data_IF_472269696411
#
_entry.id   IF_472269696411
#
_cell.length_a   1.000
_cell.length_b   1.000
_cell.length_c   1.000
_cell.angle_alpha   90.00
_cell.angle_beta   90.00
_cell.angle_gamma   90.00
#
_symmetry.space_group_name_H-M   'P 1'
#
loop_
_entity.id
_entity.type
_entity.pdbx_description
1 polymer ?
#
# COMPACT_ATOMS: atom_id res chain seq x y z
N UNK A 1 20.92 59.70 64.91
CA UNK A 1 19.64 58.90 64.71
C UNK A 1 18.87 59.45 63.29
N UNK A 2 18.76 57.63 61.89
CA UNK A 2 18.93 58.32 61.07
C UNK A 2 18.93 56.60 60.29
N UNK A 3 17.35 56.60 60.23
CA UNK A 3 17.34 54.98 59.67
C UNK A 3 16.77 55.05 58.49
N UNK A 4 17.56 54.49 57.95
CA UNK A 4 17.32 53.98 55.94
C UNK A 4 16.53 52.68 55.94
N UNK A 5 15.34 53.17 55.36
CA UNK A 5 14.41 51.75 55.03
C UNK A 5 14.89 51.22 53.68
N UNK A 6 15.69 50.42 53.19
CA UNK A 6 15.93 49.80 52.08
C UNK A 6 14.97 48.91 51.90
N UNK A 7 14.38 48.88 50.93
CA UNK A 7 12.92 48.05 50.45
C UNK A 7 14.11 47.38 49.08
N UNK A 8 13.51 45.73 50.00
CA UNK A 8 13.62 44.54 49.04
C UNK A 8 13.02 44.43 47.58
N UNK A 9 13.32 44.38 46.52
CA UNK A 9 11.63 44.24 45.56
C UNK A 9 12.46 42.42 45.24
N UNK A 10 11.94 41.73 45.38
CA UNK A 10 11.84 39.95 45.10
C UNK A 10 11.27 40.16 43.82
N UNK A 11 12.04 40.14 42.45
CA UNK A 11 12.13 39.50 41.47
C UNK A 11 11.78 38.37 41.22
N UNK A 12 10.47 37.66 41.24
CA UNK A 12 9.68 36.09 40.91
C UNK A 12 10.46 35.74 39.46
N UNK A 13 11.25 34.95 39.22
CA UNK A 13 11.73 34.84 37.85
C UNK A 13 10.18 33.96 37.05
N UNK A 14 9.33 34.26 36.04
CA UNK A 14 8.79 33.36 35.40
C UNK A 14 9.29 32.32 34.68
N UNK A 15 9.12 31.45 34.99
CA UNK A 15 10.00 30.15 34.69
C UNK A 15 8.90 30.02 33.04
N UNK A 16 9.32 30.53 32.32
CA UNK A 16 8.36 29.96 30.71
C UNK A 16 8.66 28.39 30.72
N UNK A 17 7.22 28.04 30.86
CA UNK A 17 6.95 26.42 30.45
C UNK A 17 7.15 26.33 28.74
N UNK A 18 8.48 25.87 29.01
CA UNK A 18 8.13 25.38 27.37
C UNK A 18 7.45 24.64 27.04
N UNK A 19 6.50 24.19 25.76
CA UNK A 19 5.32 23.28 25.76
C UNK A 19 6.43 22.09 25.81
N UNK A 20 6.21 20.91 26.43
CA UNK A 20 6.69 19.83 26.48
C UNK A 20 6.40 19.22 25.05
N UNK A 21 7.02 18.36 24.11
CA UNK A 21 6.80 18.38 22.43
C UNK A 21 5.50 17.30 22.37
N UNK A 22 4.73 17.88 21.91
CA UNK A 22 3.30 17.76 21.55
C UNK A 22 3.87 17.30 20.39
N UNK A 23 3.70 16.04 19.74
CA UNK A 23 3.36 15.15 18.70
C UNK A 23 2.83 16.26 17.93
N UNK A 24 3.20 16.53 16.29
CA UNK A 24 2.40 17.11 15.64
C UNK A 24 1.28 16.04 15.01
N UNK A 25 0.30 16.93 15.14
CA UNK A 25 -1.25 16.05 14.38
C UNK A 25 -0.44 16.01 13.30
N UNK A 26 -1.16 14.56 12.77
CA UNK A 26 -0.88 14.11 11.17
C UNK A 26 -2.20 14.89 10.02
N UNK A 27 -1.57 15.50 9.08
CA UNK A 27 -2.35 16.11 8.35
C UNK A 27 -3.94 15.62 7.34
N UNK A 28 -3.55 14.41 8.28
CA UNK A 28 -4.90 13.75 8.01
C UNK A 28 -6.18 13.63 8.81
N UNK A 29 -6.80 15.21 8.56
CA UNK A 29 -8.14 14.81 9.30
C UNK A 29 -9.25 14.32 9.30
N UNK A 30 -9.28 13.93 10.85
CA UNK A 30 -10.46 13.03 10.95
C UNK A 30 -10.19 10.93 10.63
N UNK A 31 -9.01 10.76 10.69
CA UNK A 31 -8.18 9.54 10.31
C UNK A 31 -9.31 8.29 11.31
N UNK A 32 -9.36 9.09 12.64
CA UNK A 32 -9.92 8.11 13.67
C UNK A 32 -11.72 8.00 13.12
N UNK A 33 -12.28 8.75 12.64
CA UNK A 33 -13.71 8.65 12.37
C UNK A 33 -13.57 8.22 10.93
N UNK A 34 -12.98 7.94 9.86
CA UNK A 34 -13.22 7.14 8.94
C UNK A 34 -12.61 5.73 8.67
N UNK A 35 -12.04 5.82 9.93
CA UNK A 35 -11.14 4.42 9.74
C UNK A 35 -12.17 3.12 10.53
N UNK A 36 -13.10 4.10 11.34
CA UNK A 36 -14.34 3.31 12.38
C UNK A 36 -15.54 3.43 11.50
N UNK A 37 -15.95 4.74 10.26
CA UNK A 37 -17.31 4.51 9.64
C UNK A 37 -17.40 4.20 8.16
N UNK A 38 -17.47 2.79 8.40
CA UNK A 38 -18.24 2.39 6.71
C UNK A 38 -17.25 2.11 5.90
N UNK A 39 -15.61 1.93 6.42
CA UNK A 39 -14.25 1.75 6.06
C UNK A 39 -14.10 0.91 4.89
N UNK A 40 -13.94 1.19 3.60
CA UNK A 40 -13.05 -0.01 2.71
C UNK A 40 -12.47 0.65 1.83
N UNK A 41 -11.30 0.01 1.85
CA UNK A 41 -10.20 0.32 0.46
C UNK A 41 -11.08 0.51 -0.77
N UNK A 42 -10.32 0.92 -1.67
CA UNK A 42 -10.77 1.37 -2.97
C UNK A 42 -9.19 1.03 -3.91
N UNK A 43 -9.23 -0.20 -4.82
CA UNK A 43 -8.16 -0.96 -5.07
C UNK A 43 -8.30 0.14 -6.89
N UNK A 44 -7.29 0.61 -7.10
CA UNK A 44 -7.51 1.68 -8.41
C UNK A 44 -6.73 1.19 -9.39
N UNK A 45 -7.40 0.65 -10.56
CA UNK A 45 -6.77 0.51 -12.02
C UNK A 45 -5.73 -0.86 -11.78
N UNK A 46 -6.30 -1.60 -10.96
CA UNK A 46 -5.52 -3.06 -10.89
C UNK A 46 -5.20 -3.46 -12.75
N UNK A 47 -3.77 -3.86 -12.60
CA UNK A 47 -3.17 -4.43 -13.94
C UNK A 47 -2.79 -5.47 -13.93
N UNK A 48 -3.11 -6.51 -14.90
CA UNK A 48 -2.32 -7.70 -14.59
C UNK A 48 -1.90 -7.97 -16.19
N UNK A 49 -0.54 -8.16 -16.25
CA UNK A 49 -0.31 -8.55 -17.66
C UNK A 49 0.97 -9.63 -17.58
N UNK A 50 1.12 -10.46 -18.71
CA UNK A 50 2.67 -11.21 -18.56
C UNK A 50 2.74 -11.35 -19.93
N UNK A 51 4.10 -11.64 -20.38
CA UNK A 51 4.73 -11.74 -21.59
C UNK A 51 5.25 -13.37 -21.69
N UNK A 52 5.25 -14.25 -22.31
CA UNK A 52 6.11 -15.70 -22.56
C UNK A 52 6.73 -14.99 -23.44
N UNK A 53 8.52 -15.27 -23.68
CA UNK A 53 8.99 -15.55 -24.55
C UNK A 53 10.30 -16.62 -24.95
N UNK A 54 9.70 -17.73 -25.77
CA UNK A 54 10.47 -18.75 -26.32
C UNK A 54 11.48 -18.61 -27.27
N UNK A 55 13.02 -18.36 -26.77
CA UNK A 55 13.79 -18.79 -27.81
C UNK A 55 13.90 -20.01 -28.70
N UNK A 56 13.34 -21.26 -28.02
CA UNK A 56 13.30 -22.56 -28.21
C UNK A 56 11.84 -22.93 -27.91
N UNK A 57 11.80 -24.36 -27.77
CA UNK A 57 10.54 -24.91 -27.39
C UNK A 57 10.81 -24.96 -25.76
N UNK A 58 12.41 -25.46 -25.47
CA UNK A 58 12.54 -25.77 -24.25
C UNK A 58 13.26 -24.84 -23.25
N UNK A 59 13.50 -23.41 -23.90
CA UNK A 59 14.13 -22.08 -23.20
C UNK A 59 12.87 -20.98 -23.37
N UNK A 60 12.18 -20.57 -22.16
CA UNK A 60 11.38 -19.60 -21.41
C UNK A 60 12.39 -18.48 -20.82
N UNK A 61 11.92 -17.00 -20.95
CA UNK A 61 12.14 -16.21 -20.61
C UNK A 61 10.37 -15.50 -20.47
N UNK A 62 9.99 -15.55 -18.91
CA UNK A 62 8.88 -15.09 -19.07
C UNK A 62 8.71 -14.30 -18.11
N UNK A 63 7.94 -13.44 -18.17
CA UNK A 63 7.82 -12.39 -16.60
C UNK A 63 5.70 -12.47 -16.47
N UNK A 64 5.26 -12.10 -15.45
CA UNK A 64 4.24 -11.80 -14.98
C UNK A 64 4.56 -10.52 -13.96
N UNK A 65 3.48 -9.43 -14.52
CA UNK A 65 3.67 -8.07 -13.77
C UNK A 65 2.06 -7.75 -13.15
N UNK A 66 2.11 -7.06 -11.88
CA UNK A 66 1.06 -6.59 -11.50
C UNK A 66 1.35 -5.20 -11.07
N UNK A 67 0.19 -4.13 -11.09
CA UNK A 67 0.10 -2.77 -10.70
C UNK A 67 -1.02 -1.86 -10.30
N UNK A 68 -0.96 -1.23 -9.07
CA UNK A 68 -2.20 -0.91 -8.67
C UNK A 68 -2.29 0.33 -7.77
N UNK A 69 -2.99 0.83 -7.69
CA UNK A 69 -3.12 1.70 -6.33
C UNK A 69 -4.21 1.43 -5.44
N UNK A 70 -3.77 1.91 -4.03
CA UNK A 70 -4.79 1.54 -2.70
C UNK A 70 -4.90 2.35 -2.23
N UNK A 71 -6.31 3.38 -2.50
CA UNK A 71 -6.95 4.53 -1.77
C UNK A 71 -7.43 4.19 -0.37
N UNK A 72 -7.17 4.67 0.44
CA UNK A 72 -7.30 4.29 2.06
C UNK A 72 -8.56 5.45 2.30
N UNK A 73 -9.46 5.31 2.86
CA UNK A 73 -10.15 7.04 3.42
C UNK A 73 -9.92 7.88 4.12
N UNK A 74 -9.35 6.92 5.53
CA UNK A 74 -8.45 7.72 6.17
C UNK A 74 -7.17 8.41 6.08
N UNK A 75 -6.92 8.12 4.92
CA UNK A 75 -5.33 8.98 4.49
C UNK A 75 -5.43 9.57 3.25
N UNK A 76 -4.21 10.83 3.29
CA UNK A 76 -4.54 11.91 1.94
C UNK A 76 -3.93 11.27 0.87
N UNK A 77 -3.14 10.37 0.87
CA UNK A 77 -2.14 9.60 -0.17
C UNK A 77 -2.87 8.14 -0.33
N UNK A 78 -1.79 7.68 -1.10
CA UNK A 78 -2.34 6.71 -1.98
C UNK A 78 -1.06 5.49 -2.08
N UNK A 79 -1.15 4.64 -1.70
CA UNK A 79 -0.16 3.09 -1.77
C UNK A 79 0.20 2.45 -3.21
N UNK A 80 0.87 2.55 -3.54
CA UNK A 80 1.62 2.03 -4.90
C UNK A 80 2.21 0.74 -5.24
N UNK A 81 0.79 -0.11 -5.33
CA UNK A 81 1.74 -2.01 -5.10
C UNK A 81 1.88 -2.39 -6.71
N UNK A 82 3.15 -3.01 -6.79
CA UNK A 82 3.75 -3.29 -8.03
C UNK A 82 4.58 -4.46 -7.65
N UNK A 83 4.51 -5.39 -8.67
CA UNK A 83 5.04 -6.82 -8.45
C UNK A 83 5.51 -7.34 -9.46
N UNK A 84 7.02 -8.62 -10.09
CA UNK A 84 6.90 -8.84 -11.13
C UNK A 84 7.16 -10.55 -10.54
N UNK A 85 7.07 -11.42 -11.52
CA UNK A 85 7.24 -12.35 -11.46
C UNK A 85 7.47 -13.21 -12.48
N UNK A 86 8.34 -14.18 -12.32
CA UNK A 86 9.09 -15.59 -13.37
C UNK A 86 8.47 -16.84 -12.77
N UNK A 87 8.00 -16.99 -11.65
CA UNK A 87 7.18 -17.77 -11.64
C UNK A 87 6.33 -18.82 -12.95
N UNK A 88 6.50 -20.09 -13.24
CA UNK A 88 6.09 -20.96 -14.24
C UNK A 88 4.84 -20.46 -14.60
N UNK A 89 4.30 -20.58 -15.47
CA UNK A 89 2.79 -20.35 -16.41
C UNK A 89 2.11 -19.50 -15.97
N UNK A 90 1.25 -19.19 -14.24
CA UNK A 90 0.71 -18.16 -13.60
C UNK A 90 1.27 -17.00 -13.56
N UNK A 91 2.70 -17.15 -12.74
CA UNK A 91 3.45 -16.26 -11.89
C UNK A 91 3.14 -15.58 -10.74
N UNK A 92 1.61 -15.42 -10.40
CA UNK A 92 1.50 -15.20 -9.01
C UNK A 92 0.46 -16.58 -8.54
N UNK A 93 1.06 -16.68 -7.42
CA UNK A 93 -0.09 -17.97 -6.60
C UNK A 93 -0.99 -17.37 -5.25
N UNK A 94 -0.07 -16.37 -4.70
CA UNK A 94 -0.74 -16.42 -3.36
C UNK A 94 -0.47 -16.38 -2.65
N UNK A 95 0.86 -17.06 -2.69
CA UNK A 95 1.96 -17.43 -1.57
C UNK A 95 3.17 -16.26 -1.37
N UNK A 96 3.33 -15.39 -2.18
CA UNK A 96 4.51 -14.53 -2.16
C UNK A 96 3.59 -13.00 -2.07
N UNK A 97 4.30 -12.59 -0.76
CA UNK A 97 3.69 -11.28 -0.29
C UNK A 97 4.79 -9.99 -0.29
N UNK A 98 4.15 -8.64 -1.40
CA UNK A 98 4.92 -7.99 -1.62
C UNK A 98 4.44 -6.95 -1.14
N UNK A 99 5.32 -5.36 -0.98
CA UNK A 99 5.20 -4.39 0.10
C UNK A 99 4.86 -3.23 -1.32
N UNK A 100 3.74 -2.82 -1.15
CA UNK A 100 3.61 -1.40 -1.50
C UNK A 100 4.32 -0.01 -1.48
N UNK A 101 4.76 0.49 -2.42
CA UNK A 101 5.38 1.72 -1.89
C UNK A 101 4.39 3.72 -1.45
N UNK A 102 4.68 3.73 -0.32
CA UNK A 102 4.27 5.27 0.07
C UNK A 102 4.79 6.43 0.23
N UNK A 103 4.42 7.56 -0.16
CA UNK A 103 5.60 8.90 0.31
C UNK A 103 6.57 8.59 1.08
N UNK A 104 7.26 9.29 0.95
CA UNK A 104 8.07 9.40 2.09
C UNK A 104 7.45 10.28 3.40
N UNK A 105 7.50 9.79 4.84
CA UNK A 105 7.06 10.32 6.26
C UNK A 105 6.04 9.96 6.30
N UNK A 106 4.99 9.04 5.49
CA UNK A 106 4.00 8.44 6.10
C UNK A 106 4.11 7.13 7.23
N UNK A 107 3.44 6.77 7.75
CA UNK A 107 2.97 6.09 8.73
C UNK A 107 2.37 4.89 8.06
N UNK A 108 1.66 4.84 7.03
CA UNK A 108 1.10 3.75 6.94
C UNK A 108 1.86 2.19 5.63
N UNK A 109 1.81 1.77 6.60
CA UNK A 109 2.20 0.52 5.57
C UNK A 109 1.30 -0.67 4.77
N UNK A 110 1.60 -1.00 3.55
CA UNK A 110 0.48 -1.75 2.84
C UNK A 110 1.54 -2.80 2.24
N UNK A 111 0.60 -4.08 2.02
CA UNK A 111 1.40 -5.23 1.57
C UNK A 111 -0.06 -5.85 1.03
N UNK A 112 0.38 -6.65 -0.31
CA UNK A 112 -0.27 -7.93 -0.89
C UNK A 112 -0.25 -9.08 -1.32
N UNK A 113 -1.09 -10.04 -1.71
CA UNK A 113 -0.65 -11.29 -2.64
C UNK A 113 -1.52 -10.88 -3.29
N UNK A 114 -1.72 -11.56 -4.38
CA UNK A 114 -2.38 -12.44 -5.79
C UNK A 114 -1.89 -13.27 -6.21
N UNK A 115 -3.48 -14.07 -6.36
CA UNK A 115 -2.92 -15.18 -6.89
C UNK A 115 -3.74 -15.32 -8.48
N UNK A 116 -3.41 -15.47 -9.62
CA UNK A 116 -3.90 -15.17 -11.02
C UNK A 116 -4.77 -16.87 -11.00
N UNK A 117 -4.65 -17.84 -10.78
CA UNK A 117 -5.83 -18.66 -10.90
C UNK A 117 -7.32 -18.65 -10.25
N UNK A 118 -6.99 -17.83 -9.12
CA UNK A 118 -8.14 -17.87 -8.45
C UNK A 118 -8.94 -16.13 -8.90
N UNK A 119 -7.97 -15.60 -9.16
CA UNK A 119 -8.32 -14.07 -9.39
C UNK A 119 -8.23 -13.34 -7.73
N UNK A 120 -7.85 -14.41 -6.76
CA UNK A 120 -7.90 -13.56 -5.23
C UNK A 120 -7.24 -12.56 -4.98
N UNK A 121 -7.22 -11.28 -4.52
CA UNK A 121 -6.42 -10.53 -3.83
C UNK A 121 -6.19 -10.13 -2.68
N UNK A 122 -5.35 -10.47 -1.81
CA UNK A 122 -5.39 -9.86 -0.51
C UNK A 122 -4.06 -8.61 -0.12
N UNK A 123 -4.90 -7.97 0.43
CA UNK A 123 -4.38 -6.54 1.06
C UNK A 123 -4.22 -6.63 2.57
N UNK A 124 -3.25 -6.05 3.51
CA UNK A 124 -3.01 -5.66 4.41
C UNK A 124 -2.41 -4.09 4.52
N UNK A 125 -3.13 -3.73 5.63
CA UNK A 125 -2.49 -2.41 5.59
C UNK A 125 -2.66 -2.17 7.05
N UNK A 126 -1.64 -1.35 7.58
CA UNK A 126 -1.62 -0.71 9.13
C UNK A 126 -1.27 0.82 8.68
N UNK A 127 -2.22 1.30 9.65
CA UNK A 127 -1.52 2.84 9.63
C UNK A 127 -2.15 3.57 10.84
N UNK A 128 -1.54 4.87 11.39
CA UNK A 128 -1.61 5.10 12.34
C UNK A 128 -2.58 6.85 12.71
N UNK A 129 -3.07 7.03 13.36
CA UNK A 129 -4.06 8.00 13.14
C UNK A 129 -3.94 8.48 14.58
N UNK A 130 -3.20 10.03 14.73
CA UNK A 130 -2.99 10.57 15.96
C UNK A 130 -4.17 12.20 15.94
N UNK A 131 -5.29 12.03 15.24
CA UNK A 131 -6.00 13.07 14.77
C UNK A 131 -6.49 13.76 15.97
N UNK A 132 -7.35 12.41 17.33
CA UNK A 132 -8.01 12.85 18.46
C UNK A 132 -6.95 13.04 19.69
N UNK A 133 -5.99 12.44 19.82
CA UNK A 133 -4.95 12.36 20.57
C UNK A 133 -3.31 12.31 19.60
N UNK A 134 -2.47 13.21 19.89
CA UNK A 134 -1.10 13.08 19.25
C UNK A 134 -0.30 12.37 20.17
N UNK A 135 -0.30 12.40 21.34
CA UNK A 135 0.33 11.51 22.48
C UNK A 135 -0.12 10.64 22.13
N UNK A 136 -1.24 9.67 22.43
CA UNK A 136 -1.18 8.42 22.03
C UNK A 136 -2.67 7.98 21.14
N UNK A 137 -1.22 8.26 20.01
CA UNK A 137 -2.15 7.26 18.69
C UNK A 137 -2.65 6.07 18.36
N UNK A 138 -3.60 6.00 17.77
CA UNK A 138 -4.39 4.73 17.73
C UNK A 138 -3.55 4.03 16.43
N UNK A 139 -2.96 2.91 16.40
CA UNK A 139 -2.83 2.04 15.26
C UNK A 139 -3.65 1.49 14.95
N UNK A 140 -4.33 0.96 13.65
CA UNK A 140 -4.57 0.52 12.86
C UNK A 140 -4.33 -0.67 11.76
N UNK A 141 -4.69 -2.14 12.37
CA UNK A 141 -4.09 -2.93 11.11
C UNK A 141 -5.32 -3.58 10.30
N UNK A 142 -5.52 -3.33 9.64
CA UNK A 142 -6.84 -3.80 8.53
C UNK A 142 -6.24 -4.98 7.38
N UNK A 143 -7.47 -6.34 7.58
CA UNK A 143 -6.76 -7.38 6.65
C UNK A 143 -8.02 -7.37 5.39
N UNK A 144 -7.92 -7.59 4.10
CA UNK A 144 -9.01 -7.82 3.21
C UNK A 144 -8.54 -8.91 2.09
N UNK A 145 -9.92 -9.37 1.62
CA UNK A 145 -9.70 -9.81 0.55
C UNK A 145 -10.65 -10.06 -0.37
N UNK A 146 -10.63 -10.23 -1.82
CA UNK A 146 -11.74 -9.92 -2.77
C UNK A 146 -11.19 -10.82 -4.13
N UNK A 147 -12.37 -12.05 -5.21
CA UNK A 147 -11.61 -12.26 -6.32
C UNK A 147 -12.01 -10.76 -7.46
N UNK A 148 -10.90 -10.80 -8.00
CA UNK A 148 -10.79 -9.85 -8.90
C UNK A 148 -11.46 -10.56 -10.52
N UNK A 149 -12.45 -10.40 -11.12
CA UNK A 149 -12.24 -11.02 -12.49
C UNK A 149 -11.89 -10.04 -13.04
N UNK A 150 -10.82 -10.61 -13.85
CA UNK A 150 -10.04 -10.12 -15.13
C UNK A 150 -10.77 -10.24 -16.56
N UNK A 151 -10.94 -9.42 -17.58
CA UNK A 151 -11.31 -9.89 -18.58
C UNK A 151 -10.06 -9.77 -19.63
N UNK A 152 -9.62 -10.64 -20.45
CA UNK A 152 -8.00 -10.70 -20.96
C UNK A 152 -8.01 -10.93 -22.27
N UNK A 153 -7.36 -10.32 -22.96
CA UNK A 153 -6.95 -11.01 -24.15
C UNK A 153 -5.35 -11.74 -24.08
N UNK A 154 -5.51 -12.54 -24.74
CA UNK A 154 -4.44 -13.77 -25.02
C UNK A 154 -4.22 -13.64 -26.50
N UNK A 155 -2.83 -13.18 -27.01
CA UNK A 155 -1.86 -13.17 -28.49
C UNK A 155 -0.98 -14.07 -28.19
N UNK A 156 -1.37 -15.04 -29.26
CA UNK A 156 0.43 -16.06 -29.20
C UNK A 156 0.81 -15.82 -30.74
N UNK A 157 1.82 -15.69 -31.04
CA UNK A 157 2.85 -15.80 -31.92
C UNK A 157 3.87 -17.27 -32.13
N UNK A 158 3.62 -17.58 -33.34
CA UNK A 158 4.83 -18.96 -33.37
C UNK A 158 6.09 -18.65 -34.93
N UNK A 159 6.58 -18.23 -34.81
CA UNK A 159 7.76 -19.15 -35.90
C UNK A 159 7.78 -20.23 -37.02
N UNK A 160 7.13 -20.57 -37.64
CA UNK A 160 7.14 -22.07 -38.22
C UNK A 160 7.82 -22.21 -39.08
N UNK A 161 9.32 -21.35 -39.50
CA UNK A 161 10.69 -21.17 -40.25
C UNK A 161 11.67 -20.95 -38.92
N UNK A 162 11.10 -21.14 -37.66
CA UNK A 162 12.65 -20.86 -37.00
C UNK A 162 13.61 -21.20 -37.17
N UNK A 163 14.78 -20.64 -36.88
CA UNK A 163 16.23 -20.68 -36.75
C UNK A 163 16.90 -20.67 -35.67
N UNK A 164 17.80 -21.27 -35.17
CA UNK A 164 18.56 -21.50 -33.77
C UNK A 164 18.62 -19.40 -34.27
N UNK A 165 18.54 -18.92 -32.45
CA UNK A 165 19.17 -17.65 -32.32
C UNK A 165 17.90 -16.35 -32.80
N UNK A 166 16.77 -16.90 -33.42
CA UNK A 166 15.32 -16.45 -33.67
C UNK A 166 14.26 -16.72 -32.21
N UNK A 167 13.19 -15.86 -32.34
CA UNK A 167 12.39 -16.26 -31.18
C UNK A 167 11.60 -17.51 -31.76
N UNK A 168 11.53 -18.20 -31.01
CA UNK A 168 10.30 -19.66 -31.60
C UNK A 168 8.86 -18.99 -31.38
N UNK A 169 8.58 -18.60 -30.45
CA UNK A 169 7.25 -18.02 -30.14
C UNK A 169 7.39 -17.18 -29.15
N UNK A 170 6.01 -16.44 -29.06
CA UNK A 170 5.86 -15.23 -27.99
C UNK A 170 4.17 -15.50 -27.74
N UNK A 171 3.80 -15.77 -25.88
CA UNK A 171 2.54 -15.45 -25.96
C UNK A 171 2.44 -13.90 -25.02
N UNK A 172 1.38 -13.53 -25.49
CA UNK A 172 1.15 -11.63 -24.17
C UNK A 172 -0.30 -12.13 -23.82
N UNK A 173 -0.11 -11.65 -22.76
CA UNK A 173 -1.48 -11.79 -22.05
C UNK A 173 -1.39 -10.21 -21.63
N UNK A 174 -2.73 -9.57 -21.42
CA UNK A 174 -3.30 -8.29 -21.21
C UNK A 174 -4.75 -8.32 -20.74
N UNK A 175 -4.96 -8.13 -19.35
CA UNK A 175 -5.66 -7.82 -18.97
C UNK A 175 -6.26 -6.01 -18.96
N UNK A 176 -8.00 -6.25 -18.67
CA UNK A 176 -8.89 -4.79 -18.63
C UNK A 176 -8.31 -4.27 -17.00
N UNK A 177 -7.78 -2.86 -16.89
CA UNK A 177 -7.90 -2.35 -15.77
C UNK A 177 -9.46 -2.38 -15.02
N UNK A 178 -9.35 -3.00 -13.20
CA UNK A 178 -10.24 -3.52 -12.39
C UNK A 178 -10.19 -2.14 -10.93
N UNK A 179 -11.10 -1.51 -11.39
CA UNK A 179 -11.39 -0.42 -9.87
C UNK A 179 -12.68 -1.65 -9.29
N UNK A 180 -12.48 -2.35 -8.19
CA UNK A 180 -13.03 -2.24 -6.87
C UNK A 180 -12.95 -1.91 -5.62
N UNK A 181 -14.08 -1.62 -4.73
CA UNK A 181 -13.97 -1.00 -3.32
C UNK A 181 -13.63 -2.22 -2.95
N UNK A 182 -12.87 -2.69 -1.77
CA UNK A 182 -12.96 -4.08 -0.47
C UNK A 182 -13.20 -3.78 0.95
N UNK A 183 -13.85 -4.09 1.49
CA UNK A 183 -14.47 -4.29 2.72
C UNK A 183 -13.22 -5.34 3.52
N UNK A 184 -12.60 -4.67 4.62
CA UNK A 184 -11.78 -5.58 5.77
C UNK A 184 -12.60 -6.89 6.35
N UNK A 185 -11.96 -7.87 6.30
CA UNK A 185 -12.70 -8.63 6.68
C UNK A 185 -12.38 -9.22 8.14
N UNK A 186 -11.30 -8.27 8.66
CA UNK A 186 -10.32 -8.07 10.07
C UNK A 186 -9.82 -6.63 10.23
N UNK A 187 -10.22 -5.98 11.20
CA UNK A 187 -9.67 -4.66 11.25
C UNK A 187 -9.16 -4.79 13.04
N UNK A 188 -8.20 -4.47 13.33
CA UNK A 188 -8.14 -4.59 14.97
C UNK A 188 -7.39 -3.20 15.18
N UNK A 189 -7.41 -2.25 16.27
CA UNK A 189 -7.08 -1.04 16.72
C UNK A 189 -6.28 -1.08 17.96
N UNK A 190 -5.18 -0.51 18.09
CA UNK A 190 -4.70 -0.28 19.64
C UNK A 190 -4.23 0.85 20.21
N UNK A 191 -4.52 1.36 21.07
CA UNK A 191 -3.83 2.64 21.36
C UNK A 191 -3.64 3.06 22.87
#
# INVERSE_FOLDING_TARGET
MQNIITALTTLLPLAAAAPFGLAARDDNAGCTSKSFNHFKWTIEDFDYHSSYLFTTPAHQNSWGYVNFNVTNPALNYKASCKAASNQLSEFFYGTMVYDCTTPDNTSAETTFAFSRPSGQLDLNQTWTCSDEDPQYPITIHAYGSLNLKLDCKDETWENPDWKMGEIYSSRTVTCDLVTKRMKPYRMEAIA
#
